data_IF_260640130513
#
_entry.id   IF_260640130513
#
_cell.length_a   1.000
_cell.length_b   1.000
_cell.length_c   1.000
_cell.angle_alpha   90.00
_cell.angle_beta   90.00
_cell.angle_gamma   90.00
#
_symmetry.space_group_name_H-M   'P 1'
#
loop_
_entity.id
_entity.type
_entity.pdbx_description
1 polymer ?
#
# COMPACT_ATOMS: atom_id res chain seq x y z
N UNK A 1 -5.20 34.39 8.91
CA UNK A 1 -4.55 32.76 9.59
C UNK A 1 -4.67 32.25 10.14
N UNK A 2 -5.74 30.97 10.33
CA UNK A 2 -6.67 30.03 11.13
C UNK A 2 -5.07 29.28 11.71
N UNK A 3 -5.31 29.78 12.71
CA UNK A 3 -3.44 28.35 14.02
C UNK A 3 -4.11 27.16 13.61
N UNK A 4 -3.20 26.13 12.67
CA UNK A 4 -3.60 24.76 12.40
C UNK A 4 -3.02 24.16 13.97
N UNK A 5 -3.58 24.42 14.82
CA UNK A 5 -2.96 23.10 15.74
C UNK A 5 -3.12 21.71 15.25
N UNK A 6 -1.41 21.69 14.86
CA UNK A 6 -1.05 20.54 14.78
C UNK A 6 -1.28 19.29 15.77
N UNK A 7 -2.49 18.34 15.19
CA UNK A 7 -2.93 17.24 16.66
C UNK A 7 -1.21 16.76 16.87
N UNK A 8 -1.38 16.72 18.61
CA UNK A 8 -0.32 16.05 19.45
C UNK A 8 0.59 14.92 18.22
N UNK A 9 1.47 14.81 18.49
CA UNK A 9 2.44 13.16 17.95
C UNK A 9 1.32 12.01 18.77
N UNK A 10 1.13 11.17 17.60
CA UNK A 10 0.32 9.79 17.83
C UNK A 10 1.76 8.72 18.00
N UNK A 11 1.15 8.24 19.44
CA UNK A 11 1.82 6.98 19.72
C UNK A 11 0.96 5.83 19.98
N UNK A 12 1.61 4.62 19.36
CA UNK A 12 0.65 3.39 19.04
C UNK A 12 0.95 2.38 19.94
N UNK A 13 -0.43 1.92 20.59
CA UNK A 13 -0.18 0.71 21.56
C UNK A 13 -0.82 -0.10 21.13
N UNK A 14 -0.25 -1.15 21.30
CA UNK A 14 -1.09 -2.91 21.77
C UNK A 14 -0.75 -3.21 22.76
N UNK A 15 -2.40 -3.31 23.30
CA UNK A 15 -2.71 -3.62 24.59
C UNK A 15 -3.75 -4.66 24.44
N UNK A 16 -3.46 -5.58 25.25
CA UNK A 16 -4.23 -6.94 25.47
C UNK A 16 -4.77 -6.82 26.62
N UNK A 17 -4.36 -6.53 27.24
CA UNK A 17 -4.98 -6.29 29.07
C UNK A 17 -4.43 -4.72 29.67
N UNK A 18 -4.56 -4.27 30.61
CA UNK A 18 -4.82 -2.82 31.24
C UNK A 18 -2.90 -2.30 31.11
N UNK A 19 -1.93 -3.45 30.55
CA UNK A 19 -0.37 -3.28 30.71
C UNK A 19 -0.31 -2.82 29.38
N UNK A 20 0.05 -0.76 29.61
CA UNK A 20 -0.19 -0.78 27.83
C UNK A 20 1.74 -0.93 27.29
N UNK A 21 1.50 -1.18 26.42
CA UNK A 21 2.70 -1.46 25.37
C UNK A 21 2.97 -0.46 24.44
N UNK A 22 3.07 1.14 24.98
CA UNK A 22 2.99 1.81 23.81
C UNK A 22 4.59 2.20 23.14
N UNK A 23 4.49 1.82 21.92
CA UNK A 23 6.16 1.58 21.32
C UNK A 23 5.86 3.14 19.91
N UNK A 24 7.14 3.70 20.36
CA UNK A 24 7.43 5.03 19.19
C UNK A 24 8.52 4.21 18.31
N UNK A 25 8.45 3.00 18.12
CA UNK A 25 9.23 2.28 16.90
C UNK A 25 7.89 1.81 16.07
N UNK A 26 6.95 2.20 15.97
CA UNK A 26 5.80 1.82 15.28
C UNK A 26 5.04 3.36 13.97
N UNK A 27 6.39 4.66 14.35
CA UNK A 27 6.50 5.54 13.86
C UNK A 27 7.24 5.17 12.48
N UNK A 28 7.40 5.93 11.50
CA UNK A 28 8.65 5.73 10.08
C UNK A 28 9.30 6.14 10.96
N UNK A 29 10.35 5.04 10.06
CA UNK A 29 12.17 4.68 10.83
C UNK A 29 12.43 5.77 9.60
N UNK A 30 13.32 6.97 10.58
CA UNK A 30 15.00 6.97 10.38
C UNK A 30 15.15 7.27 8.95
N UNK A 31 14.63 7.45 7.77
CA UNK A 31 15.61 7.93 6.85
C UNK A 31 15.58 8.93 6.63
N UNK A 32 15.21 10.39 7.38
CA UNK A 32 15.30 12.02 7.83
C UNK A 32 15.05 12.25 9.07
N UNK A 33 15.88 13.43 9.20
CA UNK A 33 15.90 13.90 10.56
C UNK A 33 14.21 14.57 10.80
N UNK A 34 13.13 14.75 11.54
CA UNK A 34 11.96 14.94 11.75
C UNK A 34 10.84 14.57 11.10
N UNK A 35 10.95 13.33 10.79
CA UNK A 35 9.76 12.22 10.21
C UNK A 35 9.35 11.07 10.60
N UNK A 36 9.74 11.25 11.95
CA UNK A 36 9.62 9.85 12.59
C UNK A 36 8.31 10.30 14.03
N UNK A 37 7.54 10.74 13.47
CA UNK A 37 6.13 10.92 14.77
C UNK A 37 5.34 10.72 13.25
N UNK A 38 4.74 9.59 13.61
CA UNK A 38 3.12 9.55 13.45
C UNK A 38 2.39 11.11 13.92
N UNK A 39 1.58 11.61 13.19
CA UNK A 39 0.79 12.53 13.90
C UNK A 39 -1.08 12.13 13.02
N UNK A 40 -1.21 10.95 11.93
CA UNK A 40 -2.43 10.78 11.84
C UNK A 40 -2.34 9.54 11.63
N UNK A 41 -3.75 8.68 11.92
CA UNK A 41 -4.00 7.37 11.63
C UNK A 41 -4.80 7.30 10.39
N UNK A 42 -4.04 6.72 9.15
CA UNK A 42 -5.15 6.74 8.00
C UNK A 42 -5.85 5.33 7.98
N UNK A 43 -5.02 4.14 8.61
CA UNK A 43 -6.23 3.00 8.30
C UNK A 43 -5.58 2.07 9.28
N UNK A 44 -6.50 1.59 10.10
CA UNK A 44 -6.20 0.73 11.64
C UNK A 44 -7.45 -0.90 11.03
N UNK A 45 -7.07 -1.88 10.32
CA UNK A 45 -7.83 -3.03 10.32
C UNK A 45 -7.36 -4.36 10.20
N UNK A 46 -8.12 -4.85 10.46
CA UNK A 46 -7.61 -6.73 10.37
C UNK A 46 -7.89 -7.26 9.10
N UNK A 47 -7.01 -7.71 8.13
CA UNK A 47 -7.11 -7.85 6.85
C UNK A 47 -6.49 -9.56 6.89
N UNK A 48 -6.39 -10.34 6.44
CA UNK A 48 -6.35 -11.89 6.09
C UNK A 48 -5.72 -12.07 5.08
N UNK A 49 -3.89 -12.58 5.09
CA UNK A 49 -3.58 -13.46 4.42
C UNK A 49 -3.76 -14.77 4.11
N UNK A 50 -2.92 -15.32 3.68
CA UNK A 50 -2.75 -16.88 2.63
C UNK A 50 -4.22 -17.49 2.08
N UNK A 51 -3.98 -18.18 1.46
CA UNK A 51 -5.01 -18.36 0.32
C UNK A 51 -6.07 -19.05 1.31
N UNK A 52 -6.79 -18.79 2.04
CA UNK A 52 -7.58 -19.36 3.12
C UNK A 52 -8.34 -18.46 4.21
N UNK A 53 -7.56 -17.26 4.00
CA UNK A 53 -8.01 -15.96 4.52
C UNK A 53 -7.25 -16.54 6.28
N UNK A 54 -6.77 -17.81 6.53
CA UNK A 54 -6.57 -18.12 7.91
C UNK A 54 -5.40 -17.63 8.69
N UNK A 55 -4.85 -15.96 8.13
CA UNK A 55 -3.63 -15.46 8.83
C UNK A 55 -3.84 -14.26 8.84
N UNK A 56 -5.00 -13.81 9.85
CA UNK A 56 -5.12 -12.42 10.27
C UNK A 56 -3.96 -11.52 10.96
N UNK A 57 -3.87 -10.47 9.85
CA UNK A 57 -2.79 -9.38 10.27
C UNK A 57 -3.65 -8.08 10.64
N UNK A 58 -3.11 -7.16 11.58
CA UNK A 58 -2.97 -5.91 11.95
C UNK A 58 -2.17 -5.12 10.61
N UNK A 59 -3.22 -4.53 9.87
CA UNK A 59 -2.75 -3.25 9.10
C UNK A 59 -2.75 -2.01 9.91
N UNK A 60 -1.87 -2.05 9.95
CA UNK A 60 -1.27 -0.06 10.57
C UNK A 60 -1.04 0.61 9.16
N UNK A 61 -1.78 1.76 8.60
CA UNK A 61 -0.82 3.05 7.74
C UNK A 61 -1.07 4.47 8.89
N UNK A 62 0.23 4.79 9.17
CA UNK A 62 -0.05 6.18 9.78
C UNK A 62 1.02 7.41 9.19
N UNK A 63 0.99 8.61 9.57
CA UNK A 63 1.34 9.61 7.74
C UNK A 63 1.87 10.55 8.91
N UNK A 64 3.26 10.86 8.82
CA UNK A 64 4.08 12.04 9.23
C UNK A 64 3.54 13.19 9.36
N UNK A 65 3.66 14.73 9.75
CA UNK A 65 3.70 16.33 9.29
C UNK A 65 3.10 15.82 8.09
N UNK A 66 2.03 16.89 7.99
CA UNK A 66 1.85 16.99 5.98
C UNK A 66 2.57 18.29 5.88
N UNK A 67 3.60 18.16 4.43
CA UNK A 67 4.20 19.75 4.25
C UNK A 67 3.22 20.00 2.94
N UNK A 68 3.26 21.52 3.15
CA UNK A 68 2.75 22.48 2.77
C UNK A 68 1.46 22.04 1.71
N UNK A 69 1.47 21.08 0.82
CA UNK A 69 0.98 20.53 -0.39
C UNK A 69 -0.47 19.37 0.24
N UNK A 70 -0.40 19.49 1.89
CA UNK A 70 -1.14 18.22 2.44
C UNK A 70 -0.59 17.12 2.25
N UNK A 71 0.83 16.73 1.76
CA UNK A 71 1.07 15.43 1.77
C UNK A 71 1.73 14.93 2.45
N UNK A 72 1.92 13.73 3.27
CA UNK A 72 2.77 13.19 4.56
C UNK A 72 3.79 12.02 3.97
N UNK A 73 4.70 11.40 4.85
CA UNK A 73 5.23 10.24 4.74
C UNK A 73 3.88 9.54 5.09
N UNK A 74 3.99 8.34 4.67
CA UNK A 74 3.32 7.10 5.11
C UNK A 74 3.88 5.83 5.32
N UNK A 75 3.90 5.39 6.64
CA UNK A 75 4.35 4.13 7.26
C UNK A 75 3.13 3.00 7.18
N UNK A 76 3.56 2.10 6.68
CA UNK A 76 2.53 0.94 6.45
C UNK A 76 3.11 0.14 6.95
N UNK A 77 2.62 -0.84 8.11
CA UNK A 77 3.18 -2.25 8.79
C UNK A 77 1.92 -3.42 8.57
N UNK A 78 2.23 -4.50 8.60
CA UNK A 78 1.37 -5.13 8.86
C UNK A 78 1.59 -6.45 9.98
N UNK A 79 1.30 -6.25 11.16
CA UNK A 79 1.67 -7.03 12.55
C UNK A 79 1.13 -8.68 12.50
N UNK A 80 1.77 -9.28 12.49
CA UNK A 80 1.12 -10.61 13.19
C UNK A 80 1.34 -10.87 14.83
N UNK A 81 -0.09 -11.32 14.83
CA UNK A 81 0.33 -11.52 16.23
C UNK A 81 0.72 -12.74 16.84
N UNK A 82 1.83 -13.12 17.87
CA UNK A 82 2.73 -14.37 18.19
C UNK A 82 1.72 -14.68 19.85
N UNK A 83 0.62 -15.71 19.66
CA UNK A 83 0.49 -15.92 20.63
C UNK A 83 1.05 -16.44 21.44
N UNK A 84 1.94 -17.49 21.67
CA UNK A 84 2.94 -18.30 22.36
C UNK A 84 3.97 -16.86 23.30
N UNK A 85 4.14 -15.63 22.21
CA UNK A 85 4.80 -14.74 22.90
C UNK A 85 3.65 -13.12 23.64
N UNK A 86 2.63 -13.40 23.23
CA UNK A 86 1.70 -12.34 23.58
C UNK A 86 1.51 -11.40 22.87
N UNK A 87 2.30 -11.16 21.70
CA UNK A 87 2.79 -9.99 21.30
C UNK A 87 2.39 -9.98 20.08
N UNK A 88 2.12 -8.53 19.76
CA UNK A 88 2.48 -8.33 18.21
C UNK A 88 4.24 -8.05 17.61
N UNK A 89 4.38 -8.72 16.39
CA UNK A 89 5.63 -8.26 15.58
C UNK A 89 5.15 -8.04 14.27
N UNK A 90 5.93 -7.15 13.75
CA UNK A 90 6.06 -6.77 12.32
C UNK A 90 5.85 -7.68 11.30
N UNK A 91 5.73 -8.54 10.29
CA UNK A 91 5.69 -9.29 9.17
C UNK A 91 6.00 -8.65 8.18
N UNK A 92 6.32 -6.94 7.57
CA UNK A 92 6.05 -6.22 6.96
C UNK A 92 6.25 -4.52 7.35
N UNK A 93 7.33 -3.50 6.69
CA UNK A 93 7.19 -2.37 7.13
C UNK A 93 7.62 -2.00 5.70
N UNK A 94 6.78 -1.02 5.35
CA UNK A 94 7.26 -0.01 4.30
C UNK A 94 6.79 1.03 4.41
N UNK A 95 7.62 2.28 4.58
CA UNK A 95 8.09 3.45 4.74
C UNK A 95 7.91 4.92 2.88
N UNK A 96 6.76 4.63 2.48
CA UNK A 96 6.62 5.83 1.25
C UNK A 96 6.74 7.51 1.56
N UNK A 97 7.29 7.63 0.74
CA UNK A 97 7.27 9.78 0.52
C UNK A 97 6.09 9.82 -0.29
N UNK A 98 5.35 10.88 0.60
CA UNK A 98 4.32 11.75 -0.21
C UNK A 98 3.28 11.24 -0.48
N UNK A 99 1.66 11.53 0.25
CA UNK A 99 0.88 10.98 -0.13
C UNK A 99 0.58 11.55 -1.79
N UNK A 100 0.97 12.27 -2.23
CA UNK A 100 -0.03 12.76 -3.98
C UNK A 100 0.20 11.48 -4.58
N UNK A 101 -0.72 10.77 -3.74
CA UNK A 101 -1.87 9.53 -4.83
C UNK A 101 -0.96 8.58 -5.59
N UNK A 102 0.11 8.33 -5.47
CA UNK A 102 1.11 8.08 -6.95
C UNK A 102 2.38 7.02 -5.92
N UNK A 103 2.99 7.27 -4.84
CA UNK A 103 3.78 5.97 -3.74
C UNK A 103 2.44 5.60 -2.75
N UNK A 104 2.31 4.14 -2.88
CA UNK A 104 1.23 3.37 -2.17
C UNK A 104 1.89 2.06 -1.57
N UNK A 105 1.73 1.52 -0.40
CA UNK A 105 1.89 0.21 0.06
C UNK A 105 0.31 -0.07 -0.13
N UNK A 106 0.02 -1.52 -0.65
CA UNK A 106 -1.46 -1.30 -0.77
C UNK A 106 -1.39 -3.19 -0.27
N UNK A 107 -2.19 -3.68 0.66
CA UNK A 107 -2.53 -4.81 0.59
C UNK A 107 -3.66 -5.42 0.27
N UNK A 108 -3.82 -6.60 -0.72
CA UNK A 108 -4.18 -6.62 -1.53
C UNK A 108 -5.90 -7.81 -1.11
N UNK A 109 -6.64 -7.21 -0.59
CA UNK A 109 -8.00 -8.17 -0.72
C UNK A 109 -8.69 -9.00 -1.30
N UNK A 110 -8.59 -8.85 -2.22
CA UNK A 110 -9.36 -9.74 -3.35
C UNK A 110 -8.56 -9.99 -4.62
N UNK A 111 -9.28 -11.37 -5.19
CA UNK A 111 -7.86 -11.46 -6.51
C UNK A 111 -7.22 -12.05 -6.42
N UNK A 112 -6.30 -12.74 -7.72
CA UNK A 112 -5.28 -13.67 -7.49
C UNK A 112 -4.31 -13.46 -6.53
N UNK A 113 -3.90 -11.94 -6.21
CA UNK A 113 -2.75 -11.67 -5.08
C UNK A 113 -3.32 -11.62 -3.95
N UNK A 114 -4.64 -12.01 -3.23
CA UNK A 114 -5.17 -12.18 -2.44
C UNK A 114 -4.14 -12.01 -1.21
N UNK A 115 -4.23 -10.94 -0.03
CA UNK A 115 -3.10 -11.30 1.01
C UNK A 115 -1.55 -10.92 0.48
N UNK A 116 -1.18 -10.54 -0.80
CA UNK A 116 0.22 -9.75 -1.40
C UNK A 116 0.00 -8.49 -0.99
N UNK A 117 0.75 -7.73 -0.90
CA UNK A 117 1.07 -6.15 -0.82
C UNK A 117 1.99 -5.75 -2.07
N UNK A 118 1.21 -4.90 -2.80
CA UNK A 118 2.05 -4.45 -4.02
C UNK A 118 2.72 -2.45 -2.95
N UNK A 119 3.53 -2.74 -3.47
CA UNK A 119 4.20 -1.52 -3.49
C UNK A 119 4.91 -0.53 -4.80
N UNK A 120 4.56 0.74 -4.87
CA UNK A 120 4.76 1.73 -5.76
C UNK A 120 5.35 2.71 -5.57
N UNK A 121 6.27 3.00 -6.30
CA UNK A 121 6.99 4.17 -5.50
C UNK A 121 8.31 4.97 -7.22
N UNK A 122 8.37 6.37 -7.02
CA UNK A 122 8.68 6.85 -8.15
C UNK A 122 10.13 6.39 -8.73
N UNK A 123 9.95 6.32 -10.04
CA UNK A 123 11.57 6.50 -11.07
C UNK A 123 12.48 7.72 -10.63
N UNK A 124 13.52 7.69 -10.39
CA UNK A 124 14.45 9.31 -10.51
C UNK A 124 14.55 9.51 -11.62
N UNK A 125 14.58 9.10 -12.81
CA UNK A 125 15.04 9.60 -13.93
C UNK A 125 13.77 9.10 -15.28
N UNK A 126 14.34 10.00 -16.40
CA UNK A 126 12.92 10.22 -17.64
C UNK A 126 12.97 8.69 -18.20
N UNK A 127 12.17 8.06 -18.82
CA UNK A 127 10.49 8.28 -18.95
C UNK A 127 10.01 8.31 -17.38
N UNK A 128 9.70 9.29 -16.71
CA UNK A 128 9.49 9.25 -15.40
C UNK A 128 8.08 7.89 -15.11
N UNK A 129 8.25 7.03 -15.00
CA UNK A 129 7.25 6.05 -14.19
C UNK A 129 7.71 5.84 -12.79
N UNK A 130 6.83 4.48 -12.58
CA UNK A 130 7.16 3.90 -11.12
C UNK A 130 7.72 2.62 -11.16
N UNK A 131 8.54 2.25 -9.90
CA UNK A 131 8.80 0.92 -9.74
C UNK A 131 7.96 0.41 -9.19
N UNK A 132 7.61 -1.25 -9.07
CA UNK A 132 6.55 -1.91 -9.03
C UNK A 132 6.92 -2.85 -8.46
N UNK A 133 6.55 -3.36 -7.02
CA UNK A 133 7.02 -4.45 -6.23
C UNK A 133 5.99 -5.18 -5.77
N UNK A 134 6.46 -6.17 -5.44
CA UNK A 134 5.09 -7.08 -5.21
C UNK A 134 5.64 -8.29 -3.82
N UNK A 135 5.27 -7.85 -2.52
CA UNK A 135 5.62 -8.69 -1.68
C UNK A 135 4.61 -9.84 -1.40
N UNK A 136 4.40 -10.89 -0.81
CA UNK A 136 3.94 -11.84 -0.35
C UNK A 136 4.80 -13.18 0.24
N UNK A 137 3.57 -13.30 1.53
CA UNK A 137 3.86 -14.34 2.53
C UNK A 137 3.56 -15.52 2.37
N UNK A 138 4.29 -16.16 1.74
CA UNK A 138 4.33 -17.66 1.92
C UNK A 138 4.22 -18.51 3.11
N UNK A 139 3.38 -18.40 3.85
CA UNK A 139 3.43 -19.20 5.43
C UNK A 139 3.05 -18.51 6.76
N UNK A 140 3.42 -18.88 7.44
CA UNK A 140 3.75 -17.89 8.77
C UNK A 140 5.53 -18.13 8.62
N UNK A 141 5.50 -16.31 8.55
CA UNK A 141 6.64 -15.68 8.38
C UNK A 141 6.61 -14.58 7.76
N UNK A 142 8.07 -13.42 7.34
CA UNK A 142 7.65 -11.97 6.91
C UNK A 142 6.99 -11.96 5.29
N UNK A 143 6.66 -10.81 5.28
CA UNK A 143 6.72 -10.90 4.04
C UNK A 143 7.97 -10.98 3.08
N UNK A 144 8.42 -11.12 1.52
CA UNK A 144 8.89 -11.39 1.05
C UNK A 144 9.07 -10.84 -0.38
N UNK A 145 9.98 -10.03 -0.95
CA UNK A 145 9.65 -9.44 -2.37
C UNK A 145 9.47 -10.09 -3.19
N UNK A 146 8.99 -10.74 -4.09
CA UNK A 146 8.55 -11.58 -4.66
C UNK A 146 8.55 -11.05 -6.53
N UNK A 147 8.36 -10.23 -6.70
CA UNK A 147 8.60 -9.25 -8.11
C UNK A 147 9.08 -7.67 -7.73
N UNK A 148 10.02 -7.30 -8.93
CA UNK A 148 10.50 -5.77 -9.49
C UNK A 148 10.50 -5.85 -10.26
N UNK A 149 9.77 -4.59 -10.93
CA UNK A 149 9.75 -4.03 -12.28
C UNK A 149 9.80 -2.20 -12.02
N UNK A 150 10.06 -2.23 -13.39
CA UNK A 150 9.67 -0.69 -14.09
C UNK A 150 8.51 -0.84 -14.70
N UNK A 151 7.27 -0.19 -14.32
CA UNK A 151 6.23 0.03 -14.68
C UNK A 151 5.84 0.38 -15.81
N UNK A 152 4.80 0.35 -16.36
CA UNK A 152 4.51 1.45 -17.32
C UNK A 152 3.71 2.53 -17.17
N UNK A 153 2.99 2.21 -16.09
CA UNK A 153 2.33 3.62 -15.65
C UNK A 153 3.02 5.00 -15.67
N UNK A 154 2.51 6.09 -16.29
CA UNK A 154 3.69 7.61 -16.16
C UNK A 154 3.10 8.53 -14.59
N UNK A 155 3.64 9.31 -14.76
CA UNK A 155 3.39 10.12 -13.90
C UNK A 155 2.27 11.51 -14.61
N UNK A 156 1.30 11.60 -13.84
CA UNK A 156 0.02 12.24 -14.86
C UNK A 156 -0.64 12.03 -16.16
N UNK A 157 -0.35 10.64 -16.64
CA UNK A 157 -0.74 10.13 -17.47
C UNK A 157 -2.00 9.67 -17.82
N UNK A 158 -2.72 10.86 -16.87
CA UNK A 158 -4.41 10.84 -17.16
C UNK A 158 -5.37 9.79 -16.50
N UNK A 159 -4.55 8.56 -16.32
CA UNK A 159 -5.13 7.39 -15.98
C UNK A 159 -6.23 7.79 -13.95
N UNK A 160 -7.29 7.17 -13.99
CA UNK A 160 -7.67 7.73 -12.73
C UNK A 160 -7.50 6.09 -11.84
N UNK A 161 -7.18 5.33 -12.19
CA UNK A 161 -6.87 4.33 -11.53
C UNK A 161 -5.48 4.11 -10.88
N UNK A 162 -5.48 4.01 -9.69
CA UNK A 162 -4.04 3.87 -8.83
C UNK A 162 -3.17 3.43 -9.54
N UNK A 163 -2.13 3.52 -9.24
CA UNK A 163 -0.87 2.93 -9.67
C UNK A 163 -0.55 1.30 -9.65
N UNK A 164 -0.97 0.67 -8.51
CA UNK A 164 -1.21 -0.28 -8.09
C UNK A 164 -2.18 -1.60 -8.92
N UNK A 165 -3.04 -0.59 -9.50
CA UNK A 165 -4.31 -1.10 -9.98
C UNK A 165 -4.53 -1.05 -11.39
N UNK A 166 -3.52 -0.02 -12.03
CA UNK A 166 -3.28 -0.26 -13.20
C UNK A 166 -1.94 -0.95 -13.82
N UNK A 167 -1.08 -1.58 -13.02
CA UNK A 167 -0.13 -2.43 -12.79
C UNK A 167 -0.71 -3.95 -13.30
N UNK A 168 -1.58 -4.22 -12.66
CA UNK A 168 -2.36 -5.39 -11.90
C UNK A 168 -2.24 -6.13 -13.02
N UNK A 169 -2.75 -6.21 -14.68
CA UNK A 169 -2.12 -7.15 -15.49
C UNK A 169 -0.77 -7.25 -15.83
N UNK A 170 -0.12 -6.15 -16.15
CA UNK A 170 1.48 -6.36 -15.81
C UNK A 170 1.78 -6.99 -14.72
N UNK A 171 1.44 -6.87 -13.49
CA UNK A 171 1.96 -7.94 -12.39
C UNK A 171 1.52 -9.26 -12.70
N UNK A 172 -0.03 -9.68 -13.03
CA UNK A 172 0.00 -10.57 -13.25
C UNK A 172 0.51 -11.71 -14.02
N UNK A 173 0.67 -11.02 -15.21
CA UNK A 173 1.47 -11.40 -16.10
C UNK A 173 2.73 -12.23 -16.31
N UNK A 174 3.44 -10.99 -14.88
CA UNK A 174 4.99 -11.39 -14.57
C UNK A 174 4.61 -12.47 -13.63
N UNK A 175 3.98 -13.20 -13.03
CA UNK A 175 3.42 -14.06 -12.10
C UNK A 175 2.86 -15.11 -12.70
N UNK A 176 2.55 -15.51 -13.96
CA UNK A 176 2.18 -16.14 -14.48
C UNK A 176 0.66 -16.54 -14.36
N UNK A 177 0.43 -15.73 -13.48
CA UNK A 177 -1.58 -15.90 -13.07
C UNK A 177 -2.58 -15.22 -14.26
N UNK A 178 -2.54 -14.60 -15.36
CA UNK A 178 -2.85 -14.07 -16.73
C UNK A 178 -2.13 -13.66 -17.59
N UNK A 179 -2.85 -14.04 -18.92
CA UNK A 179 -2.33 -13.55 -20.07
C UNK A 179 -3.45 -12.98 -20.80
N UNK A 180 -2.69 -12.52 -22.29
CA UNK A 180 -3.26 -11.79 -22.89
C UNK A 180 -4.28 -12.71 -23.46
N UNK A 181 -5.80 -12.35 -23.33
CA UNK A 181 -7.08 -12.27 -23.59
C UNK A 181 -7.44 -13.07 -22.77
N UNK A 182 -7.55 -13.04 -21.53
CA UNK A 182 -7.40 -13.21 -20.13
C UNK A 182 -9.09 -12.18 -19.96
N UNK A 183 -10.07 -11.96 -18.67
CA UNK A 183 -10.60 -11.05 -18.49
C UNK A 183 -9.45 -10.21 -17.80
N UNK A 184 -9.78 -9.09 -17.79
CA UNK A 184 -8.68 -8.43 -17.12
C UNK A 184 -9.32 -8.05 -15.51
N UNK A 185 -8.01 -7.94 -14.95
CA UNK A 185 -8.26 -9.16 -13.27
C UNK A 185 -8.17 -7.76 -12.35
N UNK A 186 -8.68 -6.03 -12.39
CA UNK A 186 -8.95 -5.74 -11.47
C UNK A 186 -9.84 -4.53 -12.11
N UNK A 187 -10.09 -3.49 -11.11
CA UNK A 187 -11.38 -3.78 -10.13
C UNK A 187 -12.66 -4.02 -9.80
N UNK A 188 -13.09 -4.85 -8.87
CA UNK A 188 -14.13 -5.63 -9.33
C UNK A 188 -15.20 -4.37 -9.36
N UNK A 189 -15.29 -3.13 -9.08
CA UNK A 189 -15.88 -2.13 -9.45
C UNK A 189 -14.73 -1.44 -9.55
N UNK A 190 -15.22 -0.39 -11.10
CA UNK A 190 -14.56 0.40 -11.00
C UNK A 190 -14.20 1.64 -10.65
N UNK A 191 -13.35 2.64 -10.40
CA UNK A 191 -13.77 3.90 -9.49
C UNK A 191 -14.79 4.89 -10.47
N UNK A 192 -15.63 5.58 -9.09
CA UNK A 192 -16.82 6.42 -9.75
C UNK A 192 -16.33 7.20 -10.93
N UNK A 193 -17.05 7.05 -11.62
CA UNK A 193 -17.13 8.08 -12.92
C UNK A 193 -16.42 6.74 -14.46
N UNK A 194 -15.92 5.60 -13.53
CA UNK A 194 -15.19 5.33 -15.07
C UNK A 194 -16.06 3.82 -15.39
N UNK A 195 -16.29 4.27 -16.46
CA UNK A 195 -17.64 3.11 -17.62
C UNK A 195 -16.57 1.65 -17.91
N UNK A 196 -15.76 1.99 -18.52
CA UNK A 196 -14.98 0.48 -18.86
C UNK A 196 -13.92 0.58 -18.54
N UNK A 197 -13.38 -0.48 -17.95
CA UNK A 197 -11.91 -0.69 -18.36
C UNK A 197 -10.86 -1.24 -19.40
N UNK A 198 -9.91 -0.75 -20.07
CA UNK A 198 -9.48 -1.21 -20.93
C UNK A 198 -7.51 -1.40 -20.74
N UNK A 199 -7.10 -2.24 -21.58
CA UNK A 199 -6.24 -2.39 -21.47
C UNK A 199 -5.11 -1.95 -22.65
N UNK A 200 -4.22 -0.80 -22.05
CA UNK A 200 -3.26 0.07 -23.09
C UNK A 200 -1.94 -0.53 -22.65
N UNK A 201 -1.03 -0.74 -23.60
CA UNK A 201 0.76 -0.99 -22.86
C UNK A 201 0.54 -1.56 -21.88
N UNK A 202 -0.27 -2.54 -21.83
CA UNK A 202 0.25 -4.00 -20.74
C UNK A 202 -0.54 -3.58 -19.10
N UNK A 203 -0.77 -2.00 -19.21
CA UNK A 203 -1.61 -1.23 -17.73
C UNK A 203 -3.10 -1.12 -18.44
N UNK A 204 -3.92 -1.36 -17.16
CA UNK A 204 -5.26 -1.18 -17.05
C UNK A 204 -5.34 0.31 -17.07
N UNK A 205 -6.79 0.75 -17.98
CA UNK A 205 -7.17 1.98 -17.81
C UNK A 205 -8.21 2.42 -17.51
N UNK A 206 -8.82 3.74 -16.65
CA UNK A 206 -9.88 3.61 -17.07
C UNK A 206 -10.74 4.21 -18.20
N UNK A 207 -11.33 4.24 -18.96
CA UNK A 207 -12.31 5.06 -20.09
C UNK A 207 -13.36 5.74 -19.46
N UNK A 208 -13.37 7.08 -19.91
CA UNK A 208 -14.74 7.64 -19.40
C UNK A 208 -15.42 8.12 -21.23
N UNK A 209 -17.15 7.21 -20.76
CA UNK A 209 -17.73 7.55 -21.59
C UNK A 209 -17.62 8.84 -22.01
N UNK A 210 -17.52 9.63 -23.55
CA UNK A 210 -17.23 10.76 -24.02
C UNK A 210 -18.98 11.39 -23.65
N UNK A 211 -19.11 12.18 -22.64
CA UNK A 211 -20.31 13.05 -22.88
C UNK A 211 -20.02 13.93 -23.77
#
# INVERSE_FOLDING_TARGET
>A
MPGFTDPGALAVCLVKTLAVECSEKYGPTKTYPGTNTAYALRTAKVVHAGARENAPLLLLQTCSTSGMNGNCDIRTVLYAYDRGADRFHPVFVNDTRGSNNNQDARFVEHGPLRGDVIVNYPTGHAPYAYWIEVYARRGVGDYTRILRYRGHTGYGDGNALAVADSEMPEILRRLGKWQLGDTLPVPPQPPKGCDRLILRRGVEWCDFASR
#
